data_IF_815404692555
#
_entry.id   IF_815404692555
#
_cell.length_a   1.000
_cell.length_b   1.000
_cell.length_c   1.000
_cell.angle_alpha   90.00
_cell.angle_beta   90.00
_cell.angle_gamma   90.00
#
_symmetry.space_group_name_H-M   'P 1'
#
loop_
_entity.id
_entity.type
_entity.pdbx_description
1 polymer ?
#
# COMPACT_ATOMS: atom_id res chain seq x y z
N UNK A 1 16.01 -11.02 -3.02
CA UNK A 1 16.18 -10.87 -4.13
C UNK A 1 15.50 -11.10 -4.83
N UNK A 2 14.62 -10.50 -6.31
CA UNK A 2 13.69 -11.07 -6.79
C UNK A 2 14.21 -11.84 -8.24
N UNK A 3 13.47 -13.19 -8.07
CA UNK A 3 13.36 -14.39 -8.61
C UNK A 3 13.64 -13.89 -10.50
N UNK A 4 12.50 -13.14 -10.87
CA UNK A 4 12.36 -12.73 -12.10
C UNK A 4 13.73 -12.07 -12.44
N UNK A 5 14.00 -10.91 -11.67
CA UNK A 5 15.15 -10.24 -12.02
C UNK A 5 16.38 -10.80 -12.31
N UNK A 6 17.04 -12.03 -11.50
CA UNK A 6 17.55 -13.25 -11.21
C UNK A 6 17.57 -13.67 -12.81
N UNK A 7 16.28 -14.04 -13.42
CA UNK A 7 15.57 -15.06 -14.09
C UNK A 7 16.15 -13.90 -15.52
N UNK A 8 16.11 -12.43 -15.59
CA UNK A 8 16.37 -11.96 -16.99
C UNK A 8 17.67 -11.33 -17.00
N UNK A 9 19.04 -12.40 -16.14
CA UNK A 9 20.19 -11.98 -16.02
C UNK A 9 20.79 -11.25 -14.62
N UNK A 10 19.64 -10.00 -13.87
CA UNK A 10 20.09 -9.16 -13.28
C UNK A 10 20.47 -9.61 -11.80
N UNK A 11 21.71 -9.45 -11.22
CA UNK A 11 21.38 -9.40 -9.73
C UNK A 11 21.30 -8.29 -9.18
N UNK A 12 19.97 -7.65 -9.03
CA UNK A 12 19.59 -6.08 -8.58
C UNK A 12 19.58 -6.85 -7.01
N UNK A 13 19.77 -6.13 -5.95
CA UNK A 13 19.60 -5.82 -4.25
C UNK A 13 17.94 -5.30 -4.26
N UNK A 14 17.55 -5.73 -3.54
CA UNK A 14 16.12 -4.53 -2.94
C UNK A 14 16.55 -2.95 -2.75
N UNK A 15 17.64 -2.58 -2.20
CA UNK A 15 18.18 -1.61 -2.30
C UNK A 15 18.98 -0.93 -2.73
N UNK A 16 19.20 -1.29 -3.95
CA UNK A 16 19.93 -1.02 -5.34
C UNK A 16 19.06 -0.09 -5.99
N UNK A 17 19.76 1.27 -6.20
CA UNK A 17 19.34 2.40 -6.48
C UNK A 17 18.68 2.79 -7.64
N UNK A 18 18.71 1.27 -8.31
CA UNK A 18 17.34 1.51 -10.05
C UNK A 18 16.56 0.85 -9.19
N UNK A 19 16.25 -0.56 -8.31
CA UNK A 19 15.77 -1.11 -8.18
C UNK A 19 14.60 0.00 -7.14
N UNK A 20 15.10 0.77 -6.25
CA UNK A 20 14.03 1.61 -5.85
C UNK A 20 13.68 2.62 -6.45
N UNK A 21 14.50 3.84 -7.43
CA UNK A 21 14.05 4.79 -8.45
C UNK A 21 13.05 3.82 -9.05
N UNK A 22 12.92 2.62 -9.69
CA UNK A 22 12.40 2.41 -10.41
C UNK A 22 10.82 2.06 -9.81
N UNK A 23 10.58 1.48 -8.36
CA UNK A 23 9.56 1.24 -7.92
C UNK A 23 8.82 2.34 -7.55
N UNK A 24 9.58 3.50 -6.98
CA UNK A 24 9.00 4.79 -6.74
C UNK A 24 8.57 5.80 -7.95
N UNK A 25 9.25 5.58 -9.44
CA UNK A 25 8.32 6.23 -10.39
C UNK A 25 7.13 4.99 -10.74
N UNK A 26 7.21 3.96 -10.74
CA UNK A 26 5.94 2.87 -10.64
C UNK A 26 4.86 3.47 -10.05
N UNK A 27 4.95 3.59 -8.29
CA UNK A 27 4.32 4.13 -7.61
C UNK A 27 3.72 5.61 -7.61
N UNK A 28 4.35 6.32 -7.96
CA UNK A 28 4.29 7.37 -8.08
C UNK A 28 2.92 7.84 -9.31
N UNK A 29 2.99 7.09 -10.71
CA UNK A 29 2.65 7.14 -11.42
C UNK A 29 1.23 6.50 -10.84
N UNK A 30 1.12 5.28 -10.68
CA UNK A 30 -0.20 4.12 -9.99
C UNK A 30 -0.89 5.35 -9.01
N UNK A 31 -0.72 6.16 -8.43
CA UNK A 31 -1.72 7.20 -7.57
C UNK A 31 -2.41 7.44 -8.09
N UNK A 32 -1.96 7.98 -9.56
CA UNK A 32 -3.26 9.24 -10.13
C UNK A 32 -4.53 7.82 -10.60
N UNK A 33 -3.80 6.84 -10.36
CA UNK A 33 -5.44 5.86 -11.03
C UNK A 33 -6.51 5.17 -9.57
N UNK A 34 -6.14 5.79 -8.59
CA UNK A 34 -6.83 5.46 -7.36
C UNK A 34 -7.24 6.12 -7.08
N UNK A 35 -8.75 6.00 -6.40
CA UNK A 35 -9.59 6.84 -6.15
C UNK A 35 -10.09 5.98 -4.56
N UNK A 36 -10.71 6.54 -3.93
CA UNK A 36 -11.91 6.20 -2.85
C UNK A 36 -12.99 5.73 -3.50
N UNK A 37 -13.65 4.80 -2.95
CA UNK A 37 -14.88 4.68 -3.23
C UNK A 37 -15.80 5.22 -2.63
N UNK A 38 -16.72 5.87 -3.13
CA UNK A 38 -17.71 7.08 -2.90
C UNK A 38 -18.60 6.79 -1.48
N UNK A 39 -18.50 5.24 -1.03
CA UNK A 39 -19.22 5.14 0.12
C UNK A 39 -18.39 4.55 1.04
N UNK A 40 -17.08 4.46 0.91
CA UNK A 40 -15.91 3.95 2.23
C UNK A 40 -15.85 4.76 2.99
N UNK A 41 -15.96 6.14 3.55
CA UNK A 41 -16.46 6.86 4.32
C UNK A 41 -17.09 6.69 5.16
N UNK A 42 -18.14 6.69 4.68
CA UNK A 42 -19.65 6.67 5.37
C UNK A 42 -19.95 5.16 6.06
N UNK A 43 -19.47 4.26 4.96
CA UNK A 43 -19.42 2.77 5.60
C UNK A 43 -18.92 2.47 7.13
N UNK A 44 -17.31 2.97 6.78
CA UNK A 44 -16.44 2.74 7.90
C UNK A 44 -17.03 3.91 9.39
N UNK A 45 -17.64 4.98 8.89
CA UNK A 45 -17.64 5.45 10.00
C UNK A 45 -19.12 4.85 10.80
N UNK A 46 -20.36 4.34 10.14
CA UNK A 46 -21.54 3.25 10.52
C UNK A 46 -20.62 2.75 11.42
N UNK A 47 -19.88 1.85 10.62
CA UNK A 47 -19.20 0.57 11.50
C UNK A 47 -18.16 0.85 12.51
N UNK A 48 -17.84 1.86 12.24
CA UNK A 48 -17.11 2.05 13.79
C UNK A 48 -17.49 2.47 14.81
N UNK A 49 -18.79 2.78 15.18
CA UNK A 49 -19.53 3.25 15.91
C UNK A 49 -20.25 1.75 17.03
N UNK A 50 -19.84 0.57 16.21
CA UNK A 50 -20.30 -0.73 16.88
C UNK A 50 -19.31 -1.38 17.13
N UNK A 51 -18.06 -1.07 16.29
CA UNK A 51 -17.17 -2.30 16.22
C UNK A 51 -16.09 -1.99 15.94
N UNK A 52 -14.83 -2.70 16.62
CA UNK A 52 -13.15 -2.67 15.99
C UNK A 52 -12.99 -3.11 14.64
N UNK A 53 -12.71 -1.81 13.75
CA UNK A 53 -11.97 -2.11 12.67
C UNK A 53 -10.81 -2.54 12.79
N UNK A 54 -10.68 -3.53 11.54
CA UNK A 54 -9.25 -3.92 11.09
C UNK A 54 -8.75 -3.97 9.31
N UNK A 55 -7.76 -3.11 8.88
CA UNK A 55 -7.70 -3.05 7.61
C UNK A 55 -6.44 -4.75 7.86
N UNK A 56 -6.87 -5.52 6.69
CA UNK A 56 -6.27 -6.23 5.98
C UNK A 56 -5.82 -6.31 4.61
N UNK A 57 -4.40 -5.21 4.29
CA UNK A 57 -4.27 -5.39 2.51
C UNK A 57 -3.04 -6.10 2.32
N UNK A 58 -3.26 -6.94 1.59
CA UNK A 58 -2.30 -8.25 0.39
C UNK A 58 -1.45 -6.91 -0.66
N UNK A 59 -0.67 -5.75 -0.23
CA UNK A 59 0.03 -4.83 -0.73
C UNK A 59 1.59 -5.08 -0.92
N UNK A 60 2.04 -5.09 -2.02
CA UNK A 60 3.25 -5.56 -2.32
C UNK A 60 4.85 -4.48 -1.86
N UNK A 61 3.96 -2.87 -2.29
CA UNK A 61 5.10 -1.96 -1.60
C UNK A 61 4.01 -1.11 -0.41
N UNK A 62 4.92 -1.46 1.06
CA UNK A 62 4.13 -1.02 1.94
C UNK A 62 4.09 1.05 1.68
N UNK A 63 5.55 0.77 1.86
CA UNK A 63 5.33 2.17 1.65
C UNK A 63 4.09 2.82 0.83
N UNK A 64 3.89 2.45 -0.46
CA UNK A 64 2.15 3.51 -0.92
C UNK A 64 1.05 2.89 -0.07
N UNK A 65 1.12 1.35 0.51
CA UNK A 65 0.00 1.50 1.29
C UNK A 65 -0.04 2.81 2.16
N UNK A 66 0.89 2.91 2.90
CA UNK A 66 0.48 3.66 4.05
C UNK A 66 0.51 5.18 3.56
N UNK A 67 1.02 5.64 2.19
CA UNK A 67 0.32 7.28 1.75
C UNK A 67 -0.44 6.89 1.46
N UNK A 68 -1.43 6.41 0.49
CA UNK A 68 -2.48 6.14 0.22
C UNK A 68 -3.68 6.67 1.38
N UNK A 69 -3.09 5.77 2.77
CA UNK A 69 -4.06 5.23 3.85
C UNK A 69 -4.25 6.99 4.90
N UNK A 70 -2.61 7.48 4.38
CA UNK A 70 -2.43 8.85 4.89
C UNK A 70 -3.21 10.03 3.76
N UNK A 71 -3.13 9.57 2.90
CA UNK A 71 -3.82 10.99 1.32
C UNK A 71 -5.52 10.97 1.18
N UNK A 72 -6.04 9.87 2.22
CA UNK A 72 -7.21 9.48 2.04
C UNK A 72 -7.95 9.47 3.20
N UNK A 73 -7.26 9.75 4.30
CA UNK A 73 -7.61 10.15 5.89
C UNK A 73 -8.25 8.87 6.24
N UNK A 74 -7.97 7.74 5.81
CA UNK A 74 -8.11 6.25 6.31
C UNK A 74 -8.04 5.80 7.75
N UNK A 75 -6.50 6.18 8.10
CA UNK A 75 -6.14 5.34 9.48
C UNK A 75 -6.98 5.53 10.54
N UNK A 76 -7.06 6.92 10.21
CA UNK A 76 -8.18 7.07 11.82
C UNK A 76 -9.07 5.89 11.84
N UNK A 77 -10.14 5.36 10.68
CA UNK A 77 -11.04 4.53 10.87
C UNK A 77 -10.74 3.33 11.31
N UNK A 78 -9.20 2.74 11.37
CA UNK A 78 -8.78 1.20 11.80
C UNK A 78 -8.02 1.06 12.85
N UNK A 79 -8.43 0.01 14.01
CA UNK A 79 -7.55 -0.13 15.49
C UNK A 79 -6.25 -0.43 15.07
N UNK A 80 -6.70 -1.72 13.73
CA UNK A 80 -5.25 -2.52 13.42
C UNK A 80 -5.37 -2.28 11.64
N UNK A 81 -4.25 -1.97 11.30
CA UNK A 81 -3.83 -2.00 9.97
C UNK A 81 -2.48 -3.25 9.67
N UNK A 82 -2.65 -4.19 9.16
CA UNK A 82 -1.79 -4.72 8.69
C UNK A 82 -1.71 -5.15 7.30
N UNK A 83 -0.61 -4.69 6.55
CA UNK A 83 0.01 -4.74 5.27
C UNK A 83 0.92 -5.64 4.74
N UNK A 84 0.93 -6.82 3.96
CA UNK A 84 1.71 -8.32 3.51
C UNK A 84 3.09 -8.02 3.45
N UNK A 85 3.10 -6.56 2.64
CA UNK A 85 4.79 -6.45 2.53
C UNK A 85 6.07 -5.75 3.91
N UNK A 86 4.64 -5.56 4.82
CA UNK A 86 5.56 -5.52 5.86
C UNK A 86 5.85 -6.15 7.17
N UNK A 87 5.36 -7.22 7.26
CA UNK A 87 5.34 -8.40 7.49
C UNK A 87 6.37 -9.86 7.26
#
# INVERSE_FOLDING_TARGET
VSRVLKKLGYNLGISSSVVVKATKAFTEELRHFISLDDNAIDVLKKLRERYKLGLISNFAIPEMAWKLLDEFGLKDYFDVILVSGDI
#
